data_IF_434403780742
#
_entry.id   IF_434403780742
#
_cell.length_a   1.000
_cell.length_b   1.000
_cell.length_c   1.000
_cell.angle_alpha   90.00
_cell.angle_beta   90.00
_cell.angle_gamma   90.00
#
_symmetry.space_group_name_H-M   'P 1'
#
loop_
_entity.id
_entity.type
_entity.pdbx_description
1 polymer ?
#
# COMPACT_ATOMS: atom_id res chain seq x y z
N UNK A 1 -17.85 11.20 7.45
CA UNK A 1 -16.63 10.31 8.30
C UNK A 1 -15.41 10.38 7.27
N UNK A 2 -13.89 10.87 7.51
CA UNK A 2 -13.15 11.00 6.64
C UNK A 2 -11.91 9.41 7.06
N UNK A 3 -12.26 8.92 8.11
CA UNK A 3 -11.34 8.12 8.57
C UNK A 3 -12.00 6.49 8.51
N UNK A 4 -12.83 6.14 7.87
CA UNK A 4 -13.86 5.51 7.87
C UNK A 4 -14.17 4.90 9.38
N UNK A 5 -14.86 5.62 10.09
CA UNK A 5 -15.14 4.88 11.07
C UNK A 5 -13.75 5.18 12.53
N UNK A 6 -12.56 4.74 12.02
CA UNK A 6 -11.35 5.12 13.16
C UNK A 6 -11.62 6.64 13.63
N UNK A 7 -11.34 6.68 15.02
CA UNK A 7 -11.50 8.11 15.51
C UNK A 7 -10.33 8.77 15.75
N UNK A 8 -9.70 10.12 15.24
CA UNK A 8 -8.45 10.48 15.60
C UNK A 8 -7.62 10.19 16.69
N UNK A 9 -8.16 10.00 17.92
CA UNK A 9 -7.72 9.58 19.23
C UNK A 9 -7.16 8.31 19.23
N UNK A 10 -7.90 7.48 18.31
CA UNK A 10 -7.09 6.10 18.45
C UNK A 10 -5.66 5.84 17.72
N UNK A 11 -5.90 6.59 16.37
CA UNK A 11 -4.62 7.17 15.41
C UNK A 11 -3.31 8.04 16.49
N UNK A 12 -4.05 9.00 16.89
CA UNK A 12 -2.89 9.50 17.55
C UNK A 12 -1.98 8.61 18.84
N UNK A 13 -3.01 7.50 19.29
CA UNK A 13 -2.09 6.83 20.32
C UNK A 13 -1.64 6.09 19.83
N UNK A 14 -1.72 5.28 18.38
CA UNK A 14 -0.98 4.32 17.72
C UNK A 14 0.46 5.26 17.29
N UNK A 15 0.26 6.58 17.03
CA UNK A 15 1.47 7.08 16.42
C UNK A 15 2.23 6.96 17.76
N UNK A 16 1.73 7.77 18.91
CA UNK A 16 2.99 7.63 20.02
C UNK A 16 3.25 6.76 20.54
N UNK A 17 2.69 5.39 20.33
CA UNK A 17 3.55 4.44 21.36
C UNK A 17 4.79 4.05 21.04
N UNK A 18 5.53 3.77 22.20
CA UNK A 18 7.02 3.56 21.95
C UNK A 18 7.21 2.14 20.90
N UNK A 19 9.09 2.45 20.56
CA UNK A 19 8.88 1.16 19.60
C UNK A 19 8.76 -0.05 20.09
N UNK A 20 9.52 -0.27 21.11
CA UNK A 20 9.22 -1.85 22.07
C UNK A 20 7.88 -2.19 22.07
N UNK A 21 6.62 -0.77 22.60
CA UNK A 21 5.47 -1.61 22.69
C UNK A 21 4.62 -2.14 21.15
N UNK A 22 5.67 -1.17 20.00
CA UNK A 22 4.66 -1.69 18.49
C UNK A 22 5.82 -3.20 18.69
N UNK A 23 6.78 -3.23 18.74
CA UNK A 23 7.30 -4.81 18.47
C UNK A 23 6.84 -5.87 19.27
N UNK A 24 5.84 -5.62 20.57
CA UNK A 24 5.46 -6.64 21.04
C UNK A 24 3.73 -7.10 20.01
N UNK A 25 3.50 -6.14 19.09
CA UNK A 25 2.28 -6.37 18.34
C UNK A 25 3.03 -6.77 16.94
N UNK A 26 4.19 -7.12 17.06
CA UNK A 26 4.60 -7.97 15.71
C UNK A 26 3.94 -8.99 15.26
N UNK A 27 3.85 -9.63 14.07
CA UNK A 27 3.38 -10.69 13.82
C UNK A 27 4.24 -11.47 13.62
N UNK A 28 3.41 -12.53 13.58
CA UNK A 28 4.62 -14.12 13.59
C UNK A 28 5.19 -14.21 12.49
N UNK A 29 6.21 -15.31 11.95
CA UNK A 29 7.02 -15.09 10.75
C UNK A 29 5.83 -15.68 9.65
N UNK A 30 5.07 -16.47 9.89
CA UNK A 30 3.94 -17.28 9.08
C UNK A 30 2.78 -16.41 9.11
N UNK A 31 2.35 -15.00 10.00
CA UNK A 31 0.93 -14.39 9.51
C UNK A 31 1.12 -13.10 9.01
N UNK A 32 0.31 -13.29 7.91
CA UNK A 32 0.21 -11.81 7.03
C UNK A 32 -0.70 -11.02 7.54
N UNK A 33 -1.78 -11.02 8.24
CA UNK A 33 -2.34 -10.08 9.19
C UNK A 33 -0.95 -9.31 10.50
N UNK A 34 -1.92 -8.49 11.10
CA UNK A 34 -1.31 -7.80 12.27
C UNK A 34 -0.23 -6.83 11.68
N UNK A 35 0.40 -6.15 13.00
CA UNK A 35 1.72 -5.14 12.43
C UNK A 35 2.66 -5.85 12.16
N UNK A 36 3.31 -4.95 11.51
CA UNK A 36 5.03 -5.52 10.89
C UNK A 36 5.47 -4.70 9.92
N UNK A 37 6.50 -5.16 9.56
CA UNK A 37 7.57 -4.68 8.33
C UNK A 37 7.21 -5.74 7.35
N UNK A 38 7.06 -5.60 5.72
CA UNK A 38 7.30 -6.67 5.01
C UNK A 38 8.05 -8.10 4.85
N UNK A 39 7.19 -9.18 4.88
CA UNK A 39 8.14 -10.38 4.78
C UNK A 39 9.60 -9.82 4.05
N UNK A 40 10.79 -10.13 4.68
CA UNK A 40 11.65 -10.60 3.68
C UNK A 40 12.15 -12.35 3.59
N UNK A 41 11.91 -12.89 2.55
CA UNK A 41 11.97 -14.07 2.50
C UNK A 41 13.10 -14.17 0.95
N UNK A 42 13.83 -13.48 0.60
CA UNK A 42 14.75 -13.78 0.17
C UNK A 42 16.02 -12.05 0.16
N UNK A 43 17.38 -12.40 -0.09
CA UNK A 43 18.27 -10.98 -0.26
C UNK A 43 17.73 -10.29 -1.31
N UNK A 44 17.27 -10.63 -2.51
CA UNK A 44 17.07 -10.45 -3.39
C UNK A 44 15.77 -9.68 -4.08
N UNK A 45 15.21 -9.87 -2.78
CA UNK A 45 13.53 -9.51 -2.79
C UNK A 45 13.32 -8.07 -3.05
N UNK A 46 13.17 -7.72 -4.24
CA UNK A 46 12.46 -6.52 -4.65
C UNK A 46 11.25 -5.91 -3.07
N UNK A 47 11.63 -5.09 -2.07
CA UNK A 47 10.38 -4.36 -1.48
C UNK A 47 9.62 -3.34 -2.46
N UNK A 48 8.72 -3.94 -3.59
CA UNK A 48 8.05 -3.20 -4.35
C UNK A 48 6.36 -3.30 -3.31
N UNK A 49 6.00 -2.12 -2.82
CA UNK A 49 4.68 -2.00 -2.50
C UNK A 49 3.43 -1.68 -3.57
N UNK A 50 4.17 -1.88 -4.53
CA UNK A 50 3.04 -1.39 -5.84
C UNK A 50 1.87 -2.53 -6.36
N UNK A 51 2.08 -3.89 -5.79
CA UNK A 51 1.43 -4.60 -6.11
C UNK A 51 0.04 -4.68 -5.53
N UNK A 52 0.06 -3.98 -4.02
CA UNK A 52 -1.17 -4.25 -2.99
C UNK A 52 -2.09 -2.60 -3.10
N UNK A 53 -3.02 -2.76 -3.13
CA UNK A 53 -3.71 -1.90 -2.34
C UNK A 53 -3.82 -1.37 -0.80
N UNK A 54 -3.10 -0.10 -0.70
CA UNK A 54 -2.98 0.12 1.01
C UNK A 54 -3.38 1.31 0.96
N UNK A 55 -3.60 1.75 2.26
CA UNK A 55 -4.21 2.91 3.01
C UNK A 55 -3.12 3.36 3.95
N UNK A 56 -2.54 4.47 3.94
CA UNK A 56 -1.39 5.19 4.37
C UNK A 56 -1.86 6.62 5.44
N UNK A 57 -1.44 6.28 6.62
CA UNK A 57 -1.75 7.75 7.38
C UNK A 57 -0.35 7.87 7.52
N UNK A 58 -0.36 9.10 6.95
CA UNK A 58 1.12 9.75 6.85
C UNK A 58 1.66 10.87 7.77
N UNK A 59 2.94 10.66 8.26
CA UNK A 59 3.50 11.71 9.24
C UNK A 59 2.41 12.92 9.21
N UNK A 60 2.62 13.76 10.77
CA UNK A 60 1.84 15.00 10.83
C UNK A 60 2.46 16.22 10.58
N UNK A 61 4.16 16.44 10.07
CA UNK A 61 5.05 17.19 9.66
C UNK A 61 5.81 16.79 9.01
N UNK A 62 6.34 15.74 8.75
CA UNK A 62 7.37 15.01 7.86
C UNK A 62 7.12 14.30 6.48
N UNK A 63 6.81 15.13 5.33
CA UNK A 63 7.01 14.79 4.09
C UNK A 63 7.81 13.74 3.87
N UNK A 64 7.56 13.16 2.44
CA UNK A 64 8.53 12.05 1.85
C UNK A 64 8.01 11.56 0.74
N UNK A 65 6.75 11.00 1.17
CA UNK A 65 5.91 10.36 -0.11
C UNK A 65 5.92 11.01 -1.74
N UNK A 66 6.50 10.27 -2.67
CA UNK A 66 6.11 10.56 -4.16
C UNK A 66 6.04 9.63 -4.93
N UNK A 67 5.13 9.85 -6.01
CA UNK A 67 4.39 9.35 -6.77
C UNK A 67 5.29 9.62 -8.15
N UNK A 68 5.30 8.84 -9.61
CA UNK A 68 6.04 9.07 -10.75
C UNK A 68 4.97 9.29 -11.35
N UNK A 69 4.89 10.70 -12.10
CA UNK A 69 3.77 10.84 -13.03
C UNK A 69 4.52 11.59 -14.44
N UNK A 70 4.31 11.57 -15.60
CA UNK A 70 4.76 12.20 -16.18
C UNK A 70 6.36 12.27 -16.74
N UNK A 71 6.90 11.14 -16.33
CA UNK A 71 8.45 11.07 -15.97
C UNK A 71 9.01 12.04 -15.26
N UNK A 72 7.86 12.87 -14.03
CA UNK A 72 8.16 13.64 -12.70
C UNK A 72 8.15 12.99 -11.62
N UNK A 73 8.64 13.30 -10.61
CA UNK A 73 8.10 12.65 -9.45
C UNK A 73 7.76 13.85 -8.39
N UNK A 74 6.30 13.76 -7.94
CA UNK A 74 5.58 14.33 -7.79
C UNK A 74 5.39 14.24 -5.75
N UNK A 75 5.00 15.10 -5.48
CA UNK A 75 5.29 14.76 -3.70
C UNK A 75 3.64 14.79 -3.42
N UNK A 76 3.44 13.91 -2.29
CA UNK A 76 2.23 13.56 -1.99
C UNK A 76 1.95 14.48 -0.64
N UNK A 77 1.69 15.93 -0.50
CA UNK A 77 1.30 16.58 0.65
C UNK A 77 0.52 15.48 1.69
N UNK A 78 0.71 16.46 3.19
CA UNK A 78 0.26 16.06 4.30
C UNK A 78 -1.16 16.50 3.98
N UNK A 79 -1.96 15.82 4.39
CA UNK A 79 -3.18 16.18 4.79
C UNK A 79 -3.89 15.39 6.06
N UNK A 80 -3.79 17.16 7.28
CA UNK A 80 -4.56 16.55 8.70
C UNK A 80 -5.97 15.35 8.29
N UNK A 81 -6.07 14.78 9.41
CA UNK A 81 -6.74 14.14 9.35
C UNK A 81 -7.40 12.76 8.09
N UNK A 82 -6.47 12.45 7.29
CA UNK A 82 -6.56 11.99 5.92
C UNK A 82 -5.54 10.85 6.19
N UNK A 83 -6.72 9.89 4.99
CA UNK A 83 -5.76 8.60 4.43
C UNK A 83 -5.25 8.86 3.03
N UNK A 84 -4.19 8.62 2.56
CA UNK A 84 -3.80 8.22 1.19
C UNK A 84 -4.27 7.29 0.96
N UNK A 85 -4.96 6.51 0.02
CA UNK A 85 -4.97 5.36 -0.62
C UNK A 85 -4.03 5.19 -2.05
N UNK A 86 -3.39 4.36 -2.27
CA UNK A 86 -2.56 3.71 -2.90
C UNK A 86 -3.67 3.04 -3.75
N UNK A 87 -3.54 2.59 -5.26
CA UNK A 87 -4.29 1.72 -5.87
C UNK A 87 -3.23 0.72 -6.66
N UNK A 88 -2.58 -0.28 -6.42
CA UNK A 88 -1.77 -0.90 -6.63
C UNK A 88 -1.96 -1.97 -7.69
N UNK A 89 -1.22 -2.71 -8.44
CA UNK A 89 -0.96 -3.72 -9.71
C UNK A 89 -2.28 -4.72 -9.61
N UNK A 90 -2.71 -5.04 -8.28
CA UNK A 90 -3.74 -5.47 -8.47
C UNK A 90 -4.91 -5.38 -8.54
N UNK A 91 -5.63 -4.17 -8.31
CA UNK A 91 -6.39 -3.37 -8.52
C UNK A 91 -6.27 -2.75 -9.97
N UNK A 92 -5.34 -2.64 -10.84
CA UNK A 92 -4.87 -2.07 -12.11
C UNK A 92 -5.11 -3.20 -13.05
N UNK A 93 -5.20 -4.52 -12.90
CA UNK A 93 -5.62 -5.79 -13.26
C UNK A 93 -7.11 -5.99 -13.03
N UNK A 94 -7.52 -6.00 -11.87
CA UNK A 94 -9.08 -6.18 -11.53
C UNK A 94 -9.78 -5.11 -12.32
N UNK A 95 -9.58 -3.90 -12.61
CA UNK A 95 -10.41 -2.74 -13.35
C UNK A 95 -10.30 -3.14 -14.49
N UNK A 96 -8.99 -4.17 -15.59
CA UNK A 96 -8.77 -3.77 -16.82
C UNK A 96 -8.34 -2.32 -17.34
N UNK A 97 -7.32 -1.95 -16.47
CA UNK A 97 -6.20 -0.90 -16.65
C UNK A 97 -7.57 0.07 -16.07
N UNK A 98 -8.15 0.64 -15.56
CA UNK A 98 -9.24 1.67 -15.55
C UNK A 98 -8.66 2.48 -14.24
N UNK A 99 -8.23 1.78 -13.36
CA UNK A 99 -7.01 2.60 -12.57
C UNK A 99 -5.80 2.25 -12.64
N UNK A 100 -4.64 3.17 -12.37
CA UNK A 100 -3.38 3.16 -12.90
C UNK A 100 -2.50 3.13 -11.50
N UNK A 101 -2.10 2.10 -11.64
CA UNK A 101 -1.01 1.82 -10.31
C UNK A 101 0.22 2.51 -10.53
N UNK A 102 0.32 3.48 -9.34
CA UNK A 102 1.37 4.79 -9.77
C UNK A 102 3.19 3.87 -8.74
N UNK A 103 3.84 4.08 -9.74
CA UNK A 103 5.02 4.03 -8.38
C UNK A 103 5.62 5.07 -8.17
N UNK A 104 6.01 4.66 -6.63
CA UNK A 104 6.22 5.31 -5.73
C UNK A 104 7.07 5.12 -5.05
N UNK A 105 8.06 6.54 -4.14
CA UNK A 105 8.89 5.97 -3.67
C UNK A 105 8.57 7.02 -2.19
N UNK A 106 9.62 6.80 -1.36
CA UNK A 106 9.39 7.41 0.33
C UNK A 106 11.05 8.48 0.03
N UNK A 107 11.17 9.50 0.28
CA UNK A 107 12.60 10.07 0.41
C UNK A 107 12.86 10.34 1.95
N UNK A 108 14.17 9.53 2.27
CA UNK A 108 14.79 9.49 3.93
C UNK A 108 15.01 10.95 4.38
N UNK A 109 15.04 11.65 5.18
CA UNK A 109 15.33 12.66 5.35
C UNK A 109 16.40 12.54 7.59
N UNK A 110 17.78 12.83 6.86
CA UNK A 110 18.49 12.80 7.82
C UNK A 110 18.21 13.59 9.29
N UNK A 111 17.78 14.23 9.51
CA UNK A 111 17.35 14.96 10.43
C UNK A 111 16.00 15.30 10.95
N UNK A 112 14.63 14.58 10.75
CA UNK A 112 13.90 14.06 11.66
C UNK A 112 13.11 13.02 11.13
N UNK A 113 13.00 12.04 12.49
CA UNK A 113 12.39 10.83 11.84
C UNK A 113 11.08 10.57 11.41
N UNK A 114 10.89 10.16 10.63
CA UNK A 114 9.33 9.79 9.18
C UNK A 114 8.76 8.89 10.06
N UNK A 115 7.27 8.65 10.80
CA UNK A 115 6.64 7.82 10.63
C UNK A 115 5.01 7.40 10.08
N UNK A 116 4.92 6.58 9.36
CA UNK A 116 3.64 6.11 8.42
C UNK A 116 3.25 5.02 9.28
N UNK A 117 1.82 5.13 9.35
CA UNK A 117 1.44 3.70 9.01
C UNK A 117 0.30 3.37 7.98
N UNK A 118 0.54 1.75 7.88
CA UNK A 118 0.24 1.53 6.45
C UNK A 118 -0.29 0.54 6.69
N UNK A 119 -1.86 0.43 6.08
CA UNK A 119 -2.81 -0.92 6.18
C UNK A 119 -2.95 -1.26 4.84
N UNK A 120 -2.61 -2.54 4.19
CA UNK A 120 -2.50 -3.39 3.33
C UNK A 120 -3.69 -4.46 2.79
N UNK A 121 -4.15 -4.11 1.91
CA UNK A 121 -5.41 -4.99 1.42
C UNK A 121 -5.39 -5.78 0.49
N UNK A 122 -4.87 -6.90 0.81
CA UNK A 122 -4.73 -8.05 0.08
C UNK A 122 -5.67 -9.47 -0.36
N UNK A 123 -5.33 -9.84 -1.69
CA UNK A 123 -6.22 -10.91 -1.83
C UNK A 123 -5.85 -12.15 -0.56
N UNK A 124 -6.55 -13.17 -0.43
CA UNK A 124 -6.33 -14.67 -0.50
C UNK A 124 -5.09 -15.47 -0.91
N UNK A 125 -3.98 -15.95 -0.75
CA UNK A 125 -2.94 -16.20 -1.49
C UNK A 125 -3.67 -17.10 -2.25
N UNK A 126 -2.80 -17.76 -3.45
CA UNK A 126 -3.74 -18.44 -4.36
C UNK A 126 -4.94 -18.14 -4.88
N UNK A 127 -5.65 -16.99 -5.16
CA UNK A 127 -6.92 -16.72 -5.17
C UNK A 127 -6.40 -16.09 -7.05
N UNK A 128 -6.74 -16.73 -7.76
CA UNK A 128 -7.51 -15.93 -8.93
C UNK A 128 -7.65 -14.24 -9.35
N UNK A 129 -6.78 -13.91 -9.39
CA UNK A 129 -6.63 -12.39 -10.11
C UNK A 129 -6.91 -12.19 -11.29
N UNK A 130 -7.81 -11.00 -12.16
CA UNK A 130 -7.68 -10.95 -13.31
C UNK A 130 -8.91 -9.86 -13.72
N UNK A 131 -9.24 -9.15 -14.92
CA UNK A 131 -10.09 -8.25 -15.21
C UNK A 131 -11.80 -8.60 -14.73
N UNK A 132 -12.45 -7.85 -14.16
CA UNK A 132 -14.08 -8.24 -13.73
C UNK A 132 -14.58 -8.32 -15.26
N UNK A 133 -15.59 -9.43 -15.28
CA UNK A 133 -15.91 -9.48 -16.87
C UNK A 133 -16.76 -8.37 -17.17
N UNK A 134 -17.37 -7.73 -16.54
CA UNK A 134 -18.16 -6.23 -16.47
C UNK A 134 -17.33 -5.30 -16.86
N UNK A 135 -16.29 -5.18 -16.97
CA UNK A 135 -15.24 -4.16 -17.33
C UNK A 135 -14.64 -4.47 -18.53
N UNK A 136 -14.93 -5.38 -19.09
CA UNK A 136 -14.84 -5.76 -20.76
C UNK A 136 -15.62 -5.82 -21.24
N UNK A 137 -15.48 -5.16 -22.36
CA UNK A 137 -16.28 -4.74 -23.96
C UNK A 137 -15.55 -4.66 -24.67
N UNK A 138 -16.28 -4.29 -25.80
CA UNK A 138 -15.03 -4.25 -27.30
C UNK A 138 -14.81 -2.65 -27.28
N UNK A 139 -15.16 -1.91 -26.59
CA UNK A 139 -14.14 -0.63 -26.37
C UNK A 139 -12.98 -0.97 -25.36
N UNK A 140 -13.15 -1.53 -24.66
CA UNK A 140 -12.56 -1.66 -23.31
C UNK A 140 -11.95 -3.40 -23.56
N UNK A 141 -11.37 -3.64 -24.31
CA UNK A 141 -10.80 -5.00 -24.56
C UNK A 141 -10.22 -5.42 -23.52
N UNK A 142 -9.85 -6.94 -23.31
CA UNK A 142 -9.10 -7.71 -22.14
C UNK A 142 -8.16 -7.51 -22.40
N UNK A 143 -7.44 -6.52 -21.37
CA UNK A 143 -5.94 -5.68 -21.24
C UNK A 143 -4.95 -7.13 -20.62
N UNK A 144 -5.35 -7.70 -19.37
CA UNK A 144 -4.60 -8.99 -18.64
C UNK A 144 -5.31 -10.17 -18.46
N UNK A 145 -4.25 -10.95 -18.26
CA UNK A 145 -4.51 -12.38 -18.54
C UNK A 145 -4.92 -13.04 -16.80
N UNK A 146 -5.88 -13.39 -16.65
CA UNK A 146 -5.95 -14.66 -15.71
C UNK A 146 -4.46 -14.60 -14.45
N UNK A 147 -4.42 -14.57 -13.40
CA UNK A 147 -3.31 -14.81 -12.95
C UNK A 147 -3.19 -15.29 -11.67
N UNK A 148 -2.86 -16.62 -11.14
CA UNK A 148 -3.15 -17.00 -9.46
C UNK A 148 -2.00 -15.72 -8.78
N UNK A 149 -2.81 -15.19 -7.69
CA UNK A 149 -1.49 -14.24 -6.72
C UNK A 149 -1.26 -15.04 -6.02
N UNK A 150 0.40 -14.62 -5.82
CA UNK A 150 0.72 -15.48 -4.50
C UNK A 150 1.91 -13.86 -3.98
N UNK A 151 2.11 -14.33 -2.61
CA UNK A 151 2.51 -13.15 -1.93
C UNK A 151 3.85 -12.80 -2.45
N UNK A 152 4.53 -13.53 -3.23
CA UNK A 152 5.78 -13.07 -4.17
C UNK A 152 5.58 -12.73 -5.43
N UNK A 153 4.14 -12.20 -5.43
CA UNK A 153 3.55 -11.29 -7.17
C UNK A 153 4.57 -10.04 -7.39
N UNK A 154 6.00 -10.29 -7.58
CA UNK A 154 6.83 -9.78 -8.27
C UNK A 154 6.93 -9.73 -9.56
N UNK A 155 7.12 -8.86 -10.21
CA UNK A 155 7.29 -8.93 -11.60
C UNK A 155 9.03 -8.45 -12.14
#
# INVERSE_FOLDING_TARGET
TINHGIGSSLMEKVRKLPVDEKEKCLRDKDDVERYGNDMVLSNNQTLDWNDRIYLTLQDEVVEGLQLLRDNQWIGVPIVCDALTINVGDQMEIMSNGIFKSPVHRVLVNSKKERMTLAMFCVPETEMVIGPMDGLITDETPRLYKHGTYTLDFFF
#
